data_IF_310480343110
#
_entry.id   IF_310480343110
#
_cell.length_a   1.000
_cell.length_b   1.000
_cell.length_c   1.000
_cell.angle_alpha   90.00
_cell.angle_beta   90.00
_cell.angle_gamma   90.00
#
_symmetry.space_group_name_H-M   'P 1'
#
loop_
_entity.id
_entity.type
_entity.pdbx_description
1 polymer ?
#
# COMPACT_ATOMS: atom_id res chain seq x y z
N UNK A 1 49.17 78.87 13.40
CA UNK A 1 47.94 78.40 14.73
C UNK A 1 46.92 77.46 13.94
N UNK A 2 46.37 78.10 12.88
CA UNK A 2 45.11 77.64 12.75
C UNK A 2 45.24 76.55 11.47
N UNK A 3 45.89 75.94 10.92
CA UNK A 3 46.73 74.89 10.52
C UNK A 3 46.78 73.55 11.59
N UNK A 4 47.00 74.15 12.68
CA UNK A 4 47.50 72.64 13.45
C UNK A 4 46.42 72.83 14.18
N UNK A 5 45.20 73.51 14.44
CA UNK A 5 43.59 73.36 15.00
C UNK A 5 43.37 72.30 14.12
N UNK A 6 43.03 72.85 12.84
CA UNK A 6 42.36 72.02 11.74
C UNK A 6 43.28 70.96 12.20
N UNK A 7 44.42 70.51 11.63
CA UNK A 7 44.86 69.28 11.38
C UNK A 7 44.97 67.88 13.23
N UNK A 8 44.71 69.19 14.34
CA UNK A 8 43.76 68.35 15.40
C UNK A 8 42.40 67.90 15.29
N UNK A 9 41.23 68.74 14.63
CA UNK A 9 40.17 68.54 14.28
C UNK A 9 40.09 67.71 13.67
N UNK A 10 40.79 67.27 12.48
CA UNK A 10 40.43 66.01 11.39
C UNK A 10 41.23 64.88 12.10
N UNK A 11 42.39 64.70 12.51
CA UNK A 11 42.53 63.22 13.52
C UNK A 11 41.39 62.93 14.29
N UNK A 12 41.44 64.36 15.32
CA UNK A 12 39.50 63.49 15.88
C UNK A 12 38.35 63.45 15.98
N UNK A 13 38.60 63.97 14.15
CA UNK A 13 36.89 63.34 13.46
C UNK A 13 37.53 61.96 12.95
N UNK A 14 38.52 61.43 12.76
CA UNK A 14 38.96 59.90 11.81
C UNK A 14 38.65 58.94 13.09
N UNK A 15 39.27 59.33 14.78
CA UNK A 15 39.59 58.71 15.74
C UNK A 15 37.62 58.28 16.00
N UNK A 16 36.71 59.54 15.91
CA UNK A 16 35.20 59.34 16.35
C UNK A 16 34.69 58.46 15.13
N UNK A 17 34.87 58.59 13.99
CA UNK A 17 34.48 58.01 12.88
C UNK A 17 35.02 56.26 12.77
N UNK A 18 36.33 56.62 13.18
CA UNK A 18 37.04 54.72 13.22
C UNK A 18 36.39 53.69 14.45
N UNK A 19 35.79 54.46 15.24
CA UNK A 19 35.16 53.42 16.72
C UNK A 19 33.54 53.48 16.11
N UNK A 20 33.07 53.60 15.26
CA UNK A 20 31.95 53.72 14.98
C UNK A 20 31.84 51.52 14.80
N UNK A 21 31.15 51.00 15.36
CA UNK A 21 31.17 49.72 15.08
C UNK A 21 29.34 49.24 14.56
N UNK A 22 29.37 48.44 13.67
CA UNK A 22 27.74 47.77 13.32
C UNK A 22 28.08 46.49 13.70
N UNK A 23 26.83 46.29 14.45
CA UNK A 23 26.66 44.81 14.99
C UNK A 23 25.47 44.63 14.35
N UNK A 24 25.60 42.81 13.56
CA UNK A 24 24.83 42.49 12.78
C UNK A 24 23.27 42.14 13.28
N UNK A 25 22.36 41.87 12.65
CA UNK A 25 21.20 40.91 12.66
C UNK A 25 21.60 39.93 13.54
N UNK A 26 20.56 39.44 14.53
CA UNK A 26 21.27 38.30 14.93
C UNK A 26 22.24 37.70 15.73
N UNK A 27 23.04 38.79 16.40
CA UNK A 27 24.64 38.53 16.71
C UNK A 27 24.55 40.04 17.99
N UNK A 28 25.21 39.50 18.98
CA UNK A 28 25.31 40.07 20.26
C UNK A 28 26.83 40.32 20.47
N UNK A 29 27.09 41.54 21.04
CA UNK A 29 28.87 41.84 21.26
C UNK A 29 28.79 42.21 22.72
N UNK A 30 29.56 41.69 23.20
CA UNK A 30 30.06 41.69 25.03
C UNK A 30 30.54 42.78 25.04
N UNK A 31 30.56 44.07 25.33
CA UNK A 31 31.99 44.70 25.87
C UNK A 31 31.78 44.95 27.52
N UNK A 32 33.53 44.99 27.35
CA UNK A 32 34.63 45.27 28.47
C UNK A 32 34.47 46.83 28.78
N UNK A 33 35.03 46.86 29.96
CA UNK A 33 35.20 48.75 30.12
C UNK A 33 36.72 48.39 31.26
N UNK A 34 38.13 48.37 31.02
CA UNK A 34 39.03 48.46 31.64
C UNK A 34 38.77 46.85 32.52
N UNK A 35 38.03 46.04 31.50
CA UNK A 35 38.05 43.78 32.32
C UNK A 35 37.22 44.45 32.95
N UNK A 36 36.07 44.96 33.37
CA UNK A 36 34.80 44.68 33.86
C UNK A 36 33.56 45.06 32.72
N UNK A 37 32.69 43.99 32.67
CA UNK A 37 31.35 44.01 32.19
C UNK A 37 30.92 45.50 31.89
N UNK A 38 30.55 46.05 31.22
CA UNK A 38 30.19 47.56 30.90
C UNK A 38 28.46 47.11 30.16
N UNK A 39 28.56 46.83 29.10
CA UNK A 39 26.70 46.39 28.43
C UNK A 39 27.13 45.39 27.66
N UNK A 40 26.14 44.53 26.64
CA UNK A 40 25.81 44.29 25.73
C UNK A 40 25.01 44.82 24.73
N UNK A 41 25.84 45.52 23.49
CA UNK A 41 25.63 45.44 22.51
C UNK A 41 24.43 44.45 21.14
N UNK A 42 23.18 44.82 21.42
CA UNK A 42 22.25 44.42 20.28
C UNK A 42 22.87 44.99 18.52
N UNK A 43 22.23 44.25 17.95
CA UNK A 43 21.76 44.37 16.57
C UNK A 43 21.62 46.18 15.79
N UNK A 44 22.36 47.03 15.32
CA UNK A 44 22.72 48.28 15.41
C UNK A 44 24.10 48.71 15.30
N UNK A 45 24.13 50.22 15.69
CA UNK A 45 24.95 51.33 14.92
C UNK A 45 25.58 51.46 16.77
N UNK A 46 26.81 51.17 16.85
CA UNK A 46 27.38 51.15 18.40
C UNK A 46 28.33 52.63 18.57
N UNK A 47 28.86 52.89 19.33
CA UNK A 47 29.89 53.57 19.27
C UNK A 47 30.44 53.40 20.51
N UNK A 48 31.86 53.07 20.09
CA UNK A 48 33.05 52.52 20.84
C UNK A 48 33.77 53.31 21.42
N UNK A 49 34.35 53.25 22.95
CA UNK A 49 35.24 54.03 23.20
C UNK A 49 36.43 54.00 23.39
N UNK A 50 37.61 54.68 22.47
CA UNK A 50 38.81 54.03 22.38
C UNK A 50 39.47 54.03 23.92
N UNK A 51 40.33 53.14 23.35
CA UNK A 51 41.48 53.03 24.89
C UNK A 51 40.89 52.16 26.07
N UNK A 52 39.66 52.82 26.08
CA UNK A 52 38.67 52.03 27.66
C UNK A 52 37.79 51.37 27.26
N UNK A 53 37.04 50.73 26.26
CA UNK A 53 36.30 49.72 25.95
C UNK A 53 36.55 48.50 24.94
N UNK A 54 36.51 47.61 25.45
CA UNK A 54 36.74 46.41 24.29
C UNK A 54 35.75 45.13 23.90
N UNK A 55 35.92 44.89 23.03
CA UNK A 55 35.29 43.73 22.76
C UNK A 55 35.43 42.58 22.86
N UNK A 56 34.68 41.86 24.05
CA UNK A 56 34.84 40.58 24.63
C UNK A 56 35.19 39.46 23.78
N UNK A 57 33.71 39.39 23.55
CA UNK A 57 33.39 38.27 22.52
C UNK A 57 32.22 38.89 21.71
N UNK A 58 32.23 38.00 20.32
CA UNK A 58 31.11 38.12 19.29
C UNK A 58 30.32 37.11 19.58
N UNK A 59 28.97 36.98 19.61
CA UNK A 59 28.03 36.11 19.67
C UNK A 59 26.99 35.96 18.38
N UNK A 60 26.63 35.09 18.18
CA UNK A 60 25.60 34.84 17.24
C UNK A 60 24.32 34.31 18.34
N UNK A 61 23.24 34.45 17.75
CA UNK A 61 22.27 34.30 18.65
C UNK A 61 20.89 32.98 17.91
N UNK A 62 21.76 32.96 15.81
CA UNK A 62 21.49 32.09 15.56
C UNK A 62 21.50 30.44 16.41
N UNK A 63 20.69 29.79 16.38
CA UNK A 63 20.66 28.39 16.69
C UNK A 63 22.15 27.29 15.79
N UNK A 64 22.94 26.65 16.62
CA UNK A 64 24.31 26.43 16.43
C UNK A 64 23.92 24.78 16.57
N UNK A 65 25.13 24.28 15.56
CA UNK A 65 24.71 22.84 15.39
C UNK A 65 26.27 21.98 16.38
N UNK A 66 26.05 21.66 17.34
CA UNK A 66 27.39 20.89 17.53
C UNK A 66 27.13 19.22 17.25
N UNK A 67 27.97 19.03 16.78
CA UNK A 67 28.44 17.63 16.22
C UNK A 67 29.25 16.93 16.99
N UNK A 68 28.82 16.17 17.81
CA UNK A 68 29.41 15.64 18.86
C UNK A 68 30.58 14.04 18.21
N UNK A 69 31.93 13.57 18.37
CA UNK A 69 32.44 12.70 17.63
C UNK A 69 31.83 11.38 18.93
N UNK A 70 32.04 9.91 18.08
CA UNK A 70 31.62 8.55 18.38
C UNK A 70 32.01 8.75 20.26
N UNK A 71 31.02 8.48 20.82
CA UNK A 71 31.32 7.99 22.35
C UNK A 71 31.25 6.84 22.72
N UNK A 72 32.24 5.71 23.06
CA UNK A 72 31.91 4.40 23.88
C UNK A 72 31.43 4.65 24.66
N UNK A 73 29.80 3.54 25.10
CA UNK A 73 29.13 3.86 26.18
C UNK A 73 28.60 2.41 26.29
N UNK A 74 28.34 2.06 27.40
CA UNK A 74 28.26 0.80 27.90
C UNK A 74 26.44 0.64 28.41
N UNK A 75 26.27 -0.14 27.73
CA UNK A 75 24.66 -0.85 28.22
C UNK A 75 24.52 -1.37 29.74
N UNK A 76 23.48 -1.48 30.09
CA UNK A 76 23.02 -1.89 31.40
C UNK A 76 23.27 -3.99 30.93
N UNK A 77 23.27 -4.51 29.92
CA UNK A 77 23.80 -5.92 29.69
C UNK A 77 25.00 -5.61 29.17
N UNK A 78 25.91 -4.83 29.68
CA UNK A 78 27.11 -5.17 29.64
C UNK A 78 28.11 -4.88 27.98
N UNK A 79 27.19 -4.30 27.19
CA UNK A 79 27.71 -4.51 25.42
C UNK A 79 27.73 -2.93 25.61
N UNK A 80 29.30 -2.98 24.64
CA UNK A 80 29.95 -1.94 24.27
C UNK A 80 29.94 -0.95 23.23
N UNK A 81 29.44 0.05 23.04
CA UNK A 81 28.92 0.80 21.90
C UNK A 81 29.32 1.97 21.50
N UNK A 82 29.42 2.51 19.63
CA UNK A 82 30.04 3.97 19.83
C UNK A 82 28.70 4.52 19.51
N UNK A 83 28.27 5.88 20.01
CA UNK A 83 26.87 6.66 19.79
C UNK A 83 27.19 8.36 19.62
N UNK A 84 27.20 8.87 18.41
CA UNK A 84 27.35 9.81 17.93
C UNK A 84 25.98 10.29 18.16
N UNK A 85 25.95 12.09 18.82
CA UNK A 85 25.20 12.88 19.07
C UNK A 85 25.50 14.01 18.35
N UNK A 86 23.92 14.73 17.97
CA UNK A 86 24.19 15.98 18.03
C UNK A 86 23.28 17.17 18.61
N UNK A 87 23.76 18.20 18.87
CA UNK A 87 22.61 18.87 19.73
C UNK A 87 22.77 20.18 19.28
N UNK A 88 21.39 20.83 18.85
CA UNK A 88 20.98 21.68 18.29
C UNK A 88 20.78 22.97 19.65
N UNK A 89 21.44 24.18 19.76
CA UNK A 89 21.37 24.85 20.51
C UNK A 89 21.72 26.53 20.23
N UNK A 90 21.33 27.28 20.58
CA UNK A 90 21.04 28.86 20.90
C UNK A 90 21.76 29.73 21.73
N UNK A 91 22.38 30.55 22.33
CA UNK A 91 22.70 31.43 23.16
C UNK A 91 21.40 32.34 22.96
N UNK A 92 21.49 32.54 24.89
CA UNK A 92 19.70 33.40 24.74
C UNK A 92 20.43 34.48 25.92
N UNK A 93 21.72 34.05 26.70
CA UNK A 93 22.15 35.61 27.15
C UNK A 93 23.50 35.30 27.13
N UNK A 94 24.20 36.39 26.31
CA UNK A 94 25.81 36.86 25.61
C UNK A 94 26.64 37.51 26.80
N UNK A 95 25.41 37.69 27.92
CA UNK A 95 26.66 37.79 29.47
C UNK A 95 26.65 36.47 30.37
N UNK A 96 25.58 35.46 30.38
CA UNK A 96 26.38 33.92 30.92
C UNK A 96 27.27 33.38 29.71
N UNK A 97 27.25 33.85 28.76
CA UNK A 97 27.55 32.90 27.76
C UNK A 97 29.28 33.12 27.73
N UNK A 98 29.74 34.41 28.06
CA UNK A 98 30.95 34.99 28.04
C UNK A 98 31.66 34.96 29.26
N UNK A 99 30.88 34.94 30.70
CA UNK A 99 31.62 35.05 31.34
C UNK A 99 31.40 33.66 32.77
N UNK A 100 29.92 32.52 32.35
CA UNK A 100 29.48 31.61 32.82
C UNK A 100 30.59 30.17 32.97
N UNK A 101 31.28 30.25 31.89
CA UNK A 101 32.33 29.23 31.82
C UNK A 101 33.34 29.47 30.74
N UNK A 102 34.63 29.12 31.01
CA UNK A 102 35.88 29.54 30.28
C UNK A 102 35.26 29.02 28.71
N UNK A 103 35.23 28.31 27.95
CA UNK A 103 34.52 27.33 26.92
C UNK A 103 33.08 26.67 27.25
N UNK A 104 32.29 27.66 27.05
CA UNK A 104 30.55 26.47 26.93
C UNK A 104 30.27 25.89 26.17
N UNK A 105 30.98 25.88 24.73
CA UNK A 105 30.67 24.69 23.75
C UNK A 105 31.22 23.31 24.13
N UNK A 106 33.03 23.18 24.73
CA UNK A 106 33.26 22.41 25.36
C UNK A 106 32.61 21.72 26.44
N UNK A 107 32.04 22.55 27.08
CA UNK A 107 31.50 22.23 28.51
C UNK A 107 30.07 21.37 28.03
N UNK A 108 29.51 21.69 26.66
CA UNK A 108 28.28 21.01 26.17
C UNK A 108 28.18 19.66 25.98
N UNK A 109 29.69 19.71 25.46
CA UNK A 109 30.08 18.61 24.45
C UNK A 109 30.47 17.59 25.48
N UNK A 110 30.87 18.16 26.63
CA UNK A 110 31.86 16.89 28.05
C UNK A 110 29.89 16.39 28.24
N UNK A 111 29.36 17.51 28.70
CA UNK A 111 28.09 17.37 29.40
C UNK A 111 27.50 15.77 28.59
N UNK A 112 27.14 16.51 27.78
CA UNK A 112 26.00 15.75 26.74
C UNK A 112 26.56 14.18 26.36
N UNK A 113 28.23 14.31 26.61
CA UNK A 113 28.81 12.85 26.68
C UNK A 113 28.63 12.24 27.55
N UNK A 114 28.68 13.09 28.76
CA UNK A 114 28.63 11.95 30.50
C UNK A 114 26.75 11.87 30.43
N UNK A 115 26.16 12.76 30.19
CA UNK A 115 24.67 12.29 30.36
C UNK A 115 24.43 11.28 29.19
N UNK A 116 24.52 11.03 28.09
CA UNK A 116 24.64 10.04 27.21
C UNK A 116 25.07 8.69 27.81
N UNK A 117 26.07 8.56 28.61
CA UNK A 117 26.67 7.72 28.90
C UNK A 117 25.97 7.33 30.50
N UNK A 118 25.37 8.03 31.38
CA UNK A 118 24.58 7.97 32.14
C UNK A 118 22.69 7.33 31.70
N UNK A 119 22.54 8.04 30.94
CA UNK A 119 21.04 7.14 30.19
C UNK A 119 21.71 6.07 29.48
N UNK A 120 22.16 5.67 28.83
CA UNK A 120 22.52 4.35 28.04
C UNK A 120 22.97 3.55 29.08
N UNK A 121 23.61 3.82 30.10
CA UNK A 121 24.22 2.52 31.37
C UNK A 121 22.61 1.89 32.05
N UNK A 122 21.54 2.89 31.99
CA UNK A 122 20.48 2.18 32.65
C UNK A 122 19.60 1.61 31.37
N UNK A 123 19.91 1.46 30.11
CA UNK A 123 18.82 0.99 29.33
C UNK A 123 19.95 -0.28 28.92
N UNK A 124 19.42 -1.35 28.63
CA UNK A 124 19.46 -2.41 27.35
C UNK A 124 19.79 -2.16 25.86
N UNK A 125 20.47 -2.97 24.95
CA UNK A 125 20.85 -3.07 23.98
C UNK A 125 19.24 -2.80 22.80
N UNK A 126 18.23 -3.63 23.28
CA UNK A 126 17.48 -3.37 22.44
C UNK A 126 16.55 -2.42 22.61
N UNK A 127 16.58 -1.66 24.02
CA UNK A 127 15.89 -0.34 24.75
C UNK A 127 16.93 0.63 23.85
N UNK A 128 17.94 0.59 24.00
CA UNK A 128 18.74 1.55 23.00
C UNK A 128 18.18 1.68 21.61
N UNK A 129 18.18 0.77 21.34
CA UNK A 129 17.98 0.92 19.52
C UNK A 129 16.75 1.65 19.10
N UNK A 130 16.02 0.65 20.31
CA UNK A 130 14.40 1.55 19.66
C UNK A 130 13.82 2.01 20.45
N UNK A 131 13.93 2.87 21.36
CA UNK A 131 13.38 4.33 22.14
C UNK A 131 14.72 5.23 22.12
N UNK A 132 14.78 5.98 20.67
CA UNK A 132 15.67 6.67 20.40
C UNK A 132 14.81 8.44 20.77
N UNK A 133 13.58 8.19 20.65
CA UNK A 133 12.80 9.64 21.19
C UNK A 133 12.60 9.64 22.48
N UNK A 134 12.76 8.39 23.75
CA UNK A 134 13.13 8.71 25.06
C UNK A 134 14.72 9.26 25.41
N UNK A 135 15.20 8.70 24.76
CA UNK A 135 16.59 8.68 25.05
C UNK A 135 16.80 10.36 24.88
N UNK A 136 16.38 11.09 23.75
CA UNK A 136 16.37 12.04 23.48
C UNK A 136 15.84 13.31 23.94
N UNK A 137 14.39 13.19 24.44
CA UNK A 137 13.63 13.49 25.09
C UNK A 137 14.73 13.86 26.55
N UNK A 138 14.84 12.59 26.94
CA UNK A 138 16.07 12.62 28.32
C UNK A 138 17.05 13.65 28.22
N UNK A 139 17.56 13.34 27.29
CA UNK A 139 18.82 13.89 26.96
C UNK A 139 18.77 15.95 27.26
N UNK A 140 17.72 16.31 26.17
CA UNK A 140 17.64 17.69 25.94
C UNK A 140 17.08 18.21 27.52
N UNK A 141 15.89 17.60 28.16
CA UNK A 141 15.58 18.17 29.17
C UNK A 141 17.14 18.58 30.24
N UNK A 142 17.63 17.45 30.54
CA UNK A 142 18.95 17.79 31.49
C UNK A 142 20.05 18.38 30.75
N UNK A 143 20.06 18.57 29.73
CA UNK A 143 21.22 19.41 29.33
C UNK A 143 20.24 21.03 28.93
N UNK A 144 19.33 21.03 28.84
CA UNK A 144 18.61 22.57 28.79
C UNK A 144 18.36 23.06 30.07
N UNK A 145 18.56 22.43 31.24
CA UNK A 145 18.47 22.40 33.10
C UNK A 145 20.23 22.88 33.12
N UNK A 146 21.03 22.07 32.83
CA UNK A 146 22.38 22.02 33.15
C UNK A 146 22.96 23.70 32.50
N UNK A 147 22.70 23.99 31.26
CA UNK A 147 23.61 24.75 30.49
C UNK A 147 22.75 26.58 30.55
N UNK A 148 21.70 26.16 31.29
CA UNK A 148 20.81 27.42 31.80
C UNK A 148 21.94 28.54 32.25
N UNK A 149 22.40 28.30 33.07
CA UNK A 149 23.78 28.75 34.15
C UNK A 149 24.78 29.34 32.95
N UNK A 150 24.94 28.75 31.68
CA UNK A 150 25.98 29.08 30.80
C UNK A 150 25.62 30.40 29.64
N UNK A 151 24.00 30.58 29.53
CA UNK A 151 23.10 31.37 28.78
C UNK A 151 23.02 30.78 27.10
N UNK A 152 23.07 29.28 27.26
CA UNK A 152 22.87 28.74 26.03
C UNK A 152 21.03 27.64 26.62
N UNK A 153 20.66 27.77 25.52
CA UNK A 153 19.63 26.94 25.17
C UNK A 153 19.65 25.69 24.19
N UNK A 154 19.37 24.70 24.89
CA UNK A 154 19.14 23.42 24.34
C UNK A 154 17.62 23.50 23.55
N UNK A 155 17.94 23.25 21.95
CA UNK A 155 16.47 23.45 21.54
C UNK A 155 15.99 21.65 21.29
N UNK A 156 17.38 21.25 21.05
CA UNK A 156 16.75 19.46 20.76
C UNK A 156 18.12 18.73 21.02
N UNK A 157 18.46 17.61 21.22
CA UNK A 157 19.88 15.93 21.10
C UNK A 157 19.03 15.58 20.36
N UNK A 158 19.55 14.71 18.87
CA UNK A 158 19.32 14.15 18.24
C UNK A 158 20.63 12.53 18.51
N UNK A 159 20.31 11.14 18.26
CA UNK A 159 21.41 10.47 18.29
C UNK A 159 21.39 10.29 16.68
N UNK A 160 22.65 10.00 16.13
CA UNK A 160 22.70 9.98 15.10
C UNK A 160 23.11 8.76 14.54
N UNK A 161 23.96 7.83 14.63
CA UNK A 161 24.62 6.79 14.69
C UNK A 161 24.40 6.29 16.46
N UNK A 162 24.43 4.71 15.85
CA UNK A 162 24.04 3.61 17.37
C UNK A 162 25.09 2.37 16.71
N UNK A 163 26.07 1.80 17.03
CA UNK A 163 27.05 0.99 16.33
C UNK A 163 27.33 0.10 17.53
N UNK A 164 26.65 -0.90 17.13
CA UNK A 164 26.99 -2.18 18.08
C UNK A 164 28.43 -2.82 17.97
N UNK A 165 29.07 -3.56 18.72
CA UNK A 165 30.40 -4.40 17.96
C UNK A 165 29.70 -5.41 17.04
N UNK A 166 30.45 -5.47 16.16
CA UNK A 166 30.18 -6.58 14.77
C UNK A 166 29.72 -7.53 15.14
N UNK A 167 30.27 -8.58 15.90
CA UNK A 167 29.52 -9.81 17.04
C UNK A 167 28.17 -9.71 17.15
N UNK A 168 27.82 -8.73 17.97
CA UNK A 168 26.46 -8.54 18.35
C UNK A 168 25.77 -7.85 17.08
N UNK A 169 26.14 -7.12 16.27
CA UNK A 169 25.48 -6.87 14.76
C UNK A 169 25.26 -8.00 14.06
N UNK A 170 26.21 -9.20 14.06
CA UNK A 170 25.84 -9.76 13.05
C UNK A 170 24.98 -11.23 13.46
N UNK A 171 24.98 -11.54 14.92
CA UNK A 171 24.17 -12.01 15.45
C UNK A 171 22.81 -12.02 15.43
N UNK A 172 22.69 -9.96 15.48
CA UNK A 172 21.25 -9.83 15.31
C UNK A 172 20.50 -9.88 13.62
N UNK A 173 21.62 -9.53 12.77
CA UNK A 173 21.33 -9.86 11.63
C UNK A 173 20.97 -11.32 11.13
N UNK A 174 21.37 -12.22 11.87
CA UNK A 174 21.12 -13.49 11.53
C UNK A 174 19.44 -13.86 12.21
N UNK A 175 19.38 -13.25 13.90
CA UNK A 175 18.04 -13.53 14.37
C UNK A 175 17.27 -12.99 13.91
N UNK A 176 17.22 -11.55 13.24
CA UNK A 176 16.42 -11.07 12.36
C UNK A 176 16.08 -11.79 10.70
N UNK A 177 16.73 -12.27 10.48
CA UNK A 177 16.50 -12.96 9.50
C UNK A 177 15.66 -14.19 9.44
N UNK A 178 16.17 -14.72 10.77
CA UNK A 178 15.20 -16.36 10.66
C UNK A 178 13.57 -16.15 11.33
N UNK A 179 13.62 -14.77 11.51
CA UNK A 179 12.33 -14.40 12.52
C UNK A 179 11.55 -13.60 11.06
N UNK A 180 12.15 -13.35 10.35
CA UNK A 180 11.26 -12.57 9.28
C UNK A 180 11.27 -13.76 8.18
N UNK A 181 11.95 -14.58 7.93
CA UNK A 181 11.78 -16.15 7.35
C UNK A 181 10.70 -17.02 7.46
N UNK A 182 10.73 -16.87 9.09
CA UNK A 182 9.37 -17.78 10.07
C UNK A 182 8.07 -16.32 9.54
N UNK A 183 8.17 -15.61 9.62
CA UNK A 183 6.77 -14.49 9.66
C UNK A 183 6.59 -15.12 8.17
N UNK A 184 7.70 -15.14 7.08
CA UNK A 184 6.70 -14.73 5.37
C UNK A 184 6.61 -16.60 5.70
N UNK A 185 7.16 -17.71 5.95
CA UNK A 185 6.38 -19.02 5.59
C UNK A 185 4.97 -19.09 6.11
N UNK A 186 4.76 -18.36 8.00
CA UNK A 186 3.58 -18.60 8.35
C UNK A 186 2.32 -17.31 7.21
N UNK A 187 2.81 -16.22 6.69
CA UNK A 187 2.27 -15.52 6.29
C UNK A 187 1.69 -16.54 4.52
N UNK A 188 2.78 -16.70 4.17
CA UNK A 188 2.36 -17.83 3.29
C UNK A 188 1.34 -18.80 3.25
N UNK A 189 1.73 -19.49 4.59
CA UNK A 189 0.92 -20.61 4.66
C UNK A 189 -0.68 -20.05 4.93
N UNK A 190 -0.82 -19.40 5.50
CA UNK A 190 -2.13 -18.22 6.04
C UNK A 190 -2.51 -18.24 4.73
N UNK A 191 -2.10 -17.55 3.73
CA UNK A 191 -2.38 -16.79 2.27
C UNK A 191 -2.53 -18.33 1.20
N UNK A 192 -2.07 -19.14 1.83
CA UNK A 192 -2.48 -20.31 0.88
C UNK A 192 -3.84 -20.94 1.22
N UNK A 193 -3.78 -21.15 2.57
CA UNK A 193 -4.87 -21.53 3.83
C UNK A 193 -6.60 -20.66 3.18
N UNK A 194 -6.25 -19.68 3.04
CA UNK A 194 -7.38 -18.04 2.61
C UNK A 194 -8.11 -18.62 1.18
N UNK A 195 -6.67 -18.49 0.13
CA UNK A 195 -7.04 -18.89 -0.84
C UNK A 195 -7.83 -19.87 -1.10
N UNK A 196 -7.13 -21.24 -0.29
CA UNK A 196 -8.18 -22.71 -0.57
C UNK A 196 -9.72 -22.11 -0.30
N UNK A 197 -9.60 -21.92 0.87
CA UNK A 197 -11.28 -21.54 0.71
C UNK A 197 -11.92 -20.96 0.59
N UNK A 198 -11.50 -20.03 -0.06
CA UNK A 198 -12.28 -18.60 -0.85
C UNK A 198 -12.46 -19.27 -1.92
N UNK A 199 -11.60 -20.24 -2.67
CA UNK A 199 -11.71 -20.99 -3.96
C UNK A 199 -12.96 -22.03 -3.82
N UNK A 200 -12.46 -22.89 -2.89
CA UNK A 200 -13.60 -23.68 -2.92
C UNK A 200 -15.23 -23.72 -2.11
N UNK A 201 -15.47 -22.17 -1.72
CA UNK A 201 -16.57 -21.14 -1.65
C UNK A 201 -16.88 -20.67 -2.87
N UNK A 202 -16.18 -20.63 -3.90
CA UNK A 202 -16.30 -19.99 -5.20
C UNK A 202 -17.19 -20.77 -5.73
N UNK A 203 -16.15 -21.91 -5.88
CA UNK A 203 -16.32 -23.27 -6.68
C UNK A 203 -17.90 -23.68 -6.10
N UNK A 204 -18.53 -23.96 -4.90
CA UNK A 204 -19.70 -24.50 -4.49
C UNK A 204 -20.90 -23.48 -4.70
N UNK A 205 -20.32 -21.94 -4.44
CA UNK A 205 -21.38 -20.89 -5.11
C UNK A 205 -21.64 -21.32 -6.73
N UNK A 206 -20.97 -21.29 -7.84
CA UNK A 206 -20.80 -21.71 -8.87
C UNK A 206 -21.66 -22.57 -9.07
N UNK A 207 -21.02 -23.58 -8.73
CA UNK A 207 -22.18 -24.79 -8.67
C UNK A 207 -23.72 -24.78 -8.31
N UNK A 208 -23.61 -24.22 -6.92
CA UNK A 208 -25.02 -23.76 -6.96
C UNK A 208 -25.88 -23.11 -8.16
N UNK A 209 -25.46 -21.91 -8.67
CA UNK A 209 -26.15 -21.03 -9.63
C UNK A 209 -26.31 -21.62 -10.76
N UNK A 210 -25.08 -22.63 -11.33
CA UNK A 210 -25.31 -22.99 -12.64
C UNK A 210 -26.74 -24.23 -12.16
N UNK A 211 -26.91 -24.86 -11.07
CA UNK A 211 -27.62 -25.99 -11.09
C UNK A 211 -29.21 -25.35 -11.21
N UNK A 212 -29.29 -23.90 -9.99
CA UNK A 212 -30.49 -23.58 -9.99
C UNK A 212 -31.03 -22.97 -11.44
N UNK A 213 -29.90 -22.00 -12.20
CA UNK A 213 -29.95 -21.70 -13.74
C UNK A 213 -30.63 -23.12 -14.61
N UNK A 214 -30.32 -24.65 -14.46
CA UNK A 214 -30.95 -25.17 -15.45
C UNK A 214 -31.99 -25.74 -14.73
N UNK A 215 -32.14 -25.75 -13.23
CA UNK A 215 -34.10 -25.99 -12.61
C UNK A 215 -35.00 -24.62 -13.82
N UNK A 216 -34.01 -23.28 -13.59
CA UNK A 216 -35.24 -22.32 -13.64
C UNK A 216 -35.38 -22.89 -15.22
N UNK A 217 -33.93 -23.15 -16.33
CA UNK A 217 -34.26 -23.23 -17.58
C UNK A 217 -34.94 -24.23 -17.90
N UNK A 218 -34.97 -25.16 -17.45
CA UNK A 218 -36.17 -26.51 -17.17
C UNK A 218 -37.49 -26.13 -16.82
N UNK A 219 -37.88 -25.17 -15.85
CA UNK A 219 -39.08 -24.84 -15.96
C UNK A 219 -39.27 -23.95 -17.12
N UNK A 220 -38.71 -23.28 -17.55
CA UNK A 220 -39.21 -22.03 -18.31
C UNK A 220 -39.26 -22.98 -19.68
N UNK A 221 -38.73 -23.75 -20.07
CA UNK A 221 -38.63 -24.64 -21.60
C UNK A 221 -40.52 -25.53 -21.63
N UNK A 222 -40.71 -26.19 -19.93
CA UNK A 222 -41.66 -26.52 -19.85
C UNK A 222 -43.33 -25.61 -19.88
N UNK A 223 -42.65 -24.74 -19.46
CA UNK A 223 -43.97 -23.77 -19.43
C UNK A 223 -44.07 -23.66 -20.64
N UNK A 224 -43.24 -23.02 -21.19
CA UNK A 224 -43.56 -23.00 -22.85
C UNK A 224 -44.05 -23.38 -23.54
N UNK A 225 -43.89 -25.07 -23.82
CA UNK A 225 -44.24 -26.02 -24.32
C UNK A 225 -45.60 -26.38 -23.72
N UNK A 226 -46.36 -26.14 -22.76
CA UNK A 226 -47.13 -26.52 -22.02
C UNK A 226 -47.89 -25.38 -22.88
N UNK A 227 -47.51 -23.99 -22.44
CA UNK A 227 -48.10 -23.15 -23.58
C UNK A 227 -48.57 -22.90 -25.01
N UNK A 228 -47.37 -23.59 -25.55
CA UNK A 228 -47.36 -23.76 -27.25
C UNK A 228 -48.44 -24.82 -27.24
N UNK A 229 -48.61 -25.85 -26.86
CA UNK A 229 -49.51 -27.12 -27.07
C UNK A 229 -51.09 -26.61 -26.79
N UNK A 230 -51.24 -25.26 -25.87
CA UNK A 230 -52.69 -25.19 -25.36
C UNK A 230 -52.88 -23.75 -26.12
N UNK A 231 -52.26 -22.85 -26.86
CA UNK A 231 -52.69 -22.06 -27.96
C UNK A 231 -52.74 -23.15 -29.57
N UNK A 232 -51.80 -23.86 -29.75
CA UNK A 232 -52.36 -24.71 -30.90
C UNK A 232 -53.42 -25.75 -30.69
N UNK A 233 -53.73 -26.30 -29.56
CA UNK A 233 -55.23 -26.87 -29.64
C UNK A 233 -56.71 -25.79 -29.28
N UNK A 234 -56.30 -24.68 -29.21
CA UNK A 234 -57.16 -23.58 -28.87
C UNK A 234 -57.69 -22.96 -30.41
N UNK A 235 -56.32 -22.56 -30.95
CA UNK A 235 -55.98 -22.08 -32.75
C UNK A 235 -56.83 -23.69 -33.34
N UNK A 236 -56.97 -24.62 -33.21
CA UNK A 236 -57.44 -25.99 -34.11
C UNK A 236 -58.90 -25.84 -33.30
N UNK A 237 -59.52 -26.18 -32.01
CA UNK A 237 -60.43 -25.87 -31.54
C UNK A 237 -61.52 -24.44 -32.16
N UNK A 238 -61.17 -23.47 -32.37
CA UNK A 238 -61.42 -21.96 -32.92
C UNK A 238 -61.36 -22.30 -34.75
N UNK A 239 -60.51 -22.75 -35.16
CA UNK A 239 -60.84 -23.33 -36.82
C UNK A 239 -61.17 -24.38 -37.21
N UNK A 240 -61.87 -25.54 -36.19
CA UNK A 240 -63.30 -26.65 -36.09
C UNK A 240 -64.48 -25.77 -35.96
N UNK A 241 -64.45 -24.45 -34.78
CA UNK A 241 -65.73 -23.84 -34.81
C UNK A 241 -66.27 -22.79 -36.34
N UNK A 242 -65.11 -22.55 -37.04
CA UNK A 242 -65.22 -21.63 -37.96
C UNK A 242 -65.98 -22.23 -38.72
N UNK A 243 -65.07 -23.58 -39.01
CA UNK A 243 -65.66 -25.01 -40.01
C UNK A 243 -67.19 -24.90 -39.35
N UNK A 244 -67.92 -25.35 -38.30
CA UNK A 244 -69.04 -25.72 -38.54
C UNK A 244 -69.79 -24.39 -38.25
N UNK A 245 -69.71 -23.36 -37.74
CA UNK A 245 -70.17 -21.61 -38.38
C UNK A 245 -70.37 -21.92 -39.83
N UNK A 246 -69.03 -21.93 -40.44
CA UNK A 246 -69.45 -21.89 -41.83
C UNK A 246 -70.50 -22.96 -42.79
N UNK A 247 -70.86 -24.35 -42.15
CA UNK A 247 -71.72 -24.78 -42.60
C UNK A 247 -71.08 -25.56 -43.89
N UNK A 248 -70.10 -26.41 -43.51
CA UNK A 248 -69.04 -27.28 -43.71
C UNK A 248 -69.83 -28.42 -44.83
N UNK A 249 -70.42 -27.99 -46.05
CA UNK A 249 -71.00 -28.90 -46.72
C UNK A 249 -69.54 -30.30 -46.82
N UNK A 250 -70.46 -31.67 -47.49
CA UNK A 250 -69.75 -32.36 -47.76
C UNK A 250 -68.19 -32.33 -48.69
N UNK A 251 -68.20 -31.27 -49.67
CA UNK A 251 -67.04 -31.33 -50.20
C UNK A 251 -65.74 -30.71 -49.18
N UNK A 252 -66.27 -30.04 -48.60
CA UNK A 252 -65.22 -29.15 -47.14
C UNK A 252 -64.86 -30.86 -46.07
N UNK A 253 -65.50 -31.64 -45.85
CA UNK A 253 -65.05 -32.62 -45.46
C UNK A 253 -64.48 -33.80 -45.92
N UNK A 254 -64.41 -33.62 -47.60
CA UNK A 254 -63.84 -34.49 -47.85
C UNK A 254 -62.34 -33.95 -48.64
N UNK A 255 -61.75 -32.55 -48.61
CA UNK A 255 -60.97 -32.23 -48.93
C UNK A 255 -60.13 -32.10 -47.27
N UNK A 256 -60.88 -31.93 -46.15
CA UNK A 256 -60.04 -32.16 -44.51
C UNK A 256 -59.78 -33.59 -44.14
N UNK A 257 -60.76 -34.54 -45.26
CA UNK A 257 -60.05 -35.86 -45.06
C UNK A 257 -58.91 -36.14 -45.66
N UNK A 258 -58.49 -35.66 -46.80
CA UNK A 258 -56.83 -35.35 -47.83
C UNK A 258 -56.03 -34.98 -47.47
N UNK A 259 -55.98 -33.67 -46.42
CA UNK A 259 -55.39 -32.89 -45.32
C UNK A 259 -55.05 -33.87 -44.57
N UNK A 260 -55.53 -34.62 -43.72
CA UNK A 260 -55.29 -35.40 -42.89
C UNK A 260 -54.40 -36.68 -43.38
N UNK A 261 -54.90 -37.20 -44.58
CA UNK A 261 -53.88 -38.34 -45.04
C UNK A 261 -52.63 -37.48 -45.40
N UNK A 262 -52.59 -36.02 -45.97
CA UNK A 262 -51.45 -36.19 -46.57
C UNK A 262 -50.45 -35.83 -45.18
N UNK A 263 -50.80 -35.11 -44.07
CA UNK A 263 -50.51 -35.19 -42.30
C UNK A 263 -49.75 -36.77 -42.25
N UNK A 264 -50.62 -37.57 -42.49
CA UNK A 264 -49.97 -39.08 -42.10
C UNK A 264 -48.93 -39.92 -43.24
N UNK A 265 -48.75 -39.35 -44.31
CA UNK A 265 -48.15 -39.66 -44.99
C UNK A 265 -46.88 -38.74 -44.81
N UNK A 266 -46.60 -37.46 -43.89
CA UNK A 266 -45.33 -36.85 -43.71
C UNK A 266 -44.64 -37.37 -42.95
N UNK A 267 -45.79 -38.08 -42.06
CA UNK A 267 -44.73 -38.93 -40.72
C UNK A 267 -43.90 -39.63 -41.27
N UNK A 268 -43.09 -39.68 -40.08
CA UNK A 268 -41.38 -40.50 -40.14
C UNK A 268 -41.72 -41.88 -39.83
N UNK A 269 -43.10 -42.45 -39.43
CA UNK A 269 -43.52 -43.72 -38.86
C UNK A 269 -43.56 -44.83 -40.06
N UNK A 270 -42.71 -45.96 -40.04
CA UNK A 270 -42.26 -47.14 -40.87
C UNK A 270 -43.58 -47.87 -40.87
N UNK A 271 -44.63 -47.82 -40.59
CA UNK A 271 -46.13 -48.29 -40.28
C UNK A 271 -46.88 -47.75 -40.28
N UNK A 272 -47.81 -47.65 -41.39
CA UNK A 272 -49.28 -47.41 -41.59
C UNK A 272 -49.89 -48.10 -41.16
N UNK A 273 -50.89 -48.11 -40.98
CA UNK A 273 -52.35 -49.01 -40.80
C UNK A 273 -53.49 -48.28 -40.90
N UNK A 274 -53.63 -48.39 -42.13
CA UNK A 274 -54.83 -47.75 -43.07
C UNK A 274 -55.89 -48.65 -42.78
N UNK A 275 -57.29 -48.20 -42.04
CA UNK A 275 -58.35 -49.06 -41.63
C UNK A 275 -59.00 -49.41 -43.09
N UNK A 276 -59.47 -50.61 -43.48
CA UNK A 276 -60.19 -50.92 -44.42
C UNK A 276 -61.51 -50.02 -44.84
N UNK A 277 -62.00 -49.37 -44.11
CA UNK A 277 -63.24 -48.47 -45.05
C UNK A 277 -62.48 -47.50 -45.57
N UNK A 278 -61.05 -47.09 -45.37
CA UNK A 278 -60.44 -45.93 -46.14
C UNK A 278 -60.00 -46.45 -47.20
N UNK A 279 -59.75 -47.97 -48.10
CA UNK A 279 -59.17 -48.32 -48.95
C UNK A 279 -60.04 -48.32 -50.15
N UNK A 280 -61.81 -48.29 -49.74
CA UNK A 280 -62.56 -48.14 -50.76
C UNK A 280 -62.60 -46.51 -51.95
N UNK A 281 -62.21 -45.75 -50.99
CA UNK A 281 -62.64 -44.19 -51.33
C UNK A 281 -60.82 -43.73 -52.14
N UNK A 282 -59.75 -44.59 -52.37
CA UNK A 282 -58.49 -43.90 -53.50
C UNK A 282 -58.36 -45.46 -54.29
N UNK A 283 -58.43 -45.16 -55.84
CA UNK A 283 -57.86 -46.11 -56.70
C UNK A 283 -56.87 -46.65 -56.57
N UNK A 284 -57.00 -48.06 -56.80
CA UNK A 284 -56.04 -48.85 -56.11
C UNK A 284 -54.95 -48.54 -57.02
N UNK A 285 -54.43 -48.52 -58.45
CA UNK A 285 -53.60 -47.62 -59.30
C UNK A 285 -52.53 -46.59 -58.69
N UNK A 286 -53.34 -45.87 -57.49
CA UNK A 286 -52.19 -44.64 -57.12
C UNK A 286 -51.68 -45.26 -56.17
N UNK A 287 -51.79 -45.73 -55.31
CA UNK A 287 -50.80 -46.78 -54.13
C UNK A 287 -49.90 -47.40 -54.11
N UNK A 288 -49.56 -48.26 -55.67
CA UNK A 288 -48.60 -48.94 -55.92
C UNK A 288 -47.83 -48.79 -57.07
N UNK A 289 -47.63 -47.52 -57.44
CA UNK A 289 -46.98 -46.98 -58.11
C UNK A 289 -45.96 -46.16 -57.40
N UNK A 290 -45.96 -45.76 -55.97
CA UNK A 290 -45.00 -44.71 -54.78
C UNK A 290 -44.37 -46.13 -54.27
N UNK A 291 -45.02 -47.03 -53.77
CA UNK A 291 -44.50 -47.86 -52.82
C UNK A 291 -43.33 -48.59 -54.10
N UNK A 292 -43.08 -48.52 -55.10
CA UNK A 292 -42.34 -49.48 -55.56
C UNK A 292 -40.72 -49.04 -55.90
N UNK A 293 -40.59 -47.51 -55.35
CA UNK A 293 -39.47 -46.09 -55.40
C UNK A 293 -38.70 -46.30 -54.83
N UNK A 294 -38.81 -46.88 -53.73
CA UNK A 294 -38.00 -47.21 -52.34
C UNK A 294 -36.98 -48.40 -51.96
N UNK A 295 -36.38 -48.73 -52.86
CA UNK A 295 -35.34 -49.69 -53.25
C UNK A 295 -33.70 -48.85 -52.94
N UNK A 296 -33.21 -49.46 -52.61
CA UNK A 296 -31.50 -48.88 -51.96
C UNK A 296 -30.90 -47.67 -52.11
N UNK A 297 -30.56 -47.95 -50.83
CA UNK A 297 -28.96 -46.98 -50.90
C UNK A 297 -28.75 -47.52 -49.13
N UNK A 298 -28.29 -48.47 -49.40
CA UNK A 298 -27.81 -48.73 -48.11
C UNK A 298 -25.94 -48.32 -47.94
N UNK A 299 -25.88 -47.02 -47.35
CA UNK A 299 -24.36 -46.82 -46.65
C UNK A 299 -24.36 -47.11 -45.82
N UNK A 300 -22.99 -48.19 -45.88
CA UNK A 300 -22.24 -49.01 -44.60
C UNK A 300 -20.87 -47.42 -44.07
N UNK A 301 -21.35 -46.90 -43.06
CA UNK A 301 -20.07 -46.53 -42.38
C UNK A 301 -20.13 -44.97 -41.54
N UNK A 302 -20.67 -45.40 -40.33
CA UNK A 302 -20.46 -44.70 -38.74
C UNK A 302 -20.09 -45.71 -37.41
N UNK A 303 -19.04 -46.14 -37.64
CA UNK A 303 -18.58 -46.70 -35.87
C UNK A 303 -17.99 -45.58 -35.79
N UNK A 304 -18.32 -45.82 -34.31
CA UNK A 304 -18.17 -44.48 -33.12
C UNK A 304 -16.68 -44.19 -32.99
N UNK A 305 -15.87 -43.59 -33.27
CA UNK A 305 -14.24 -43.52 -32.54
C UNK A 305 -14.78 -43.25 -30.86
N UNK A 306 -13.64 -44.52 -30.58
CA UNK A 306 -13.32 -45.02 -29.36
C UNK A 306 -12.29 -43.52 -28.89
N UNK A 307 -12.62 -42.82 -28.36
CA UNK A 307 -11.56 -41.55 -27.75
C UNK A 307 -10.48 -42.35 -26.78
N UNK A 308 -9.24 -42.17 -27.39
CA UNK A 308 -7.61 -42.51 -26.28
C UNK A 308 -7.90 -41.72 -25.17
N UNK A 309 -8.02 -42.40 -24.32
CA UNK A 309 -7.18 -41.80 -23.16
C UNK A 309 -5.67 -41.46 -22.89
N UNK A 310 -4.93 -40.53 -23.25
CA UNK A 310 -3.60 -40.28 -22.70
C UNK A 310 -3.22 -40.62 -21.57
N UNK A 311 -2.54 -41.12 -20.97
CA UNK A 311 -1.89 -41.57 -19.70
C UNK A 311 -0.73 -40.35 -19.45
N UNK A 312 -0.96 -39.53 -17.98
CA UNK A 312 -0.16 -38.80 -17.79
C UNK A 312 1.61 -38.95 -17.43
N UNK A 313 2.81 -38.37 -17.56
CA UNK A 313 4.10 -38.36 -17.30
C UNK A 313 4.32 -37.78 -15.75
N UNK A 314 3.37 -38.93 -15.11
CA UNK A 314 4.26 -38.77 -13.45
C UNK A 314 5.59 -39.84 -12.83
N UNK A 315 6.93 -39.08 -12.69
CA UNK A 315 7.49 -39.80 -11.92
C UNK A 315 8.82 -40.00 -12.63
N UNK A 316 9.80 -39.24 -13.21
CA UNK A 316 11.51 -39.56 -12.59
C UNK A 316 11.58 -38.15 -12.62
N UNK A 317 12.21 -38.21 -11.08
CA UNK A 317 13.80 -37.69 -10.82
C UNK A 317 14.40 -38.02 -9.92
N UNK A 318 15.11 -39.33 -10.07
CA UNK A 318 16.38 -39.38 -9.26
C UNK A 318 17.78 -39.45 -9.60
N UNK A 319 18.25 -38.57 -8.96
CA UNK A 319 19.50 -38.15 -8.89
C UNK A 319 20.15 -37.08 -10.00
N UNK A 320 20.76 -35.90 -9.15
CA UNK A 320 22.09 -35.52 -8.46
C UNK A 320 22.14 -34.53 -7.56
#
# INVERSE_FOLDING_TARGET
MLYALIGVGALLLIILLANITVVPQASEYVIELLGKYHATWTAGIHFKIPFFEKISKKITLKEQVLDSPPQPVITKDNVTMQIDTVVYFKVFDSKLYTYGAVNPVSALENLAATTLRNIVGELELDGTLTSRDTINGKMTSILDEATDQWGIKVSRVELKNIIPPQEIQSAMEKQMKAERDRRETLLQAEGHKAAAITRAEGDKQAMILAAEGERDARIARAEGEARAIVLAREAEAAGLRALKEAGADASVLELKRYEALTKLADGKAAKIIIPTDAVSAVSRDVLFSEASGLGSATNPDNTPARAAVKPDPCCDNKKK
#
